data_IF_256742887650
#
_entry.id   IF_256742887650
#
_cell.length_a   1.000
_cell.length_b   1.000
_cell.length_c   1.000
_cell.angle_alpha   90.00
_cell.angle_beta   90.00
_cell.angle_gamma   90.00
#
_symmetry.space_group_name_H-M   'P 1'
#
loop_
_entity.id
_entity.type
_entity.pdbx_description
1 polymer ?
#
# COMPACT_ATOMS: atom_id res chain seq x y z
N UNK A 1 3.40 -17.39 14.56
CA UNK A 1 2.23 -16.52 14.43
C UNK A 1 2.30 -17.39 12.54
N UNK A 2 2.08 -18.58 12.42
CA UNK A 2 2.30 -18.99 10.95
C UNK A 2 0.79 -18.89 10.30
N UNK A 3 0.85 -18.04 9.25
CA UNK A 3 -0.16 -17.80 8.49
C UNK A 3 -0.33 -18.57 6.96
N UNK A 4 -0.31 -19.90 7.06
CA UNK A 4 -0.67 -20.91 6.00
C UNK A 4 -0.41 -19.95 4.69
N UNK A 5 0.58 -20.09 4.01
CA UNK A 5 0.79 -20.52 2.54
C UNK A 5 -0.26 -21.73 1.76
N UNK A 6 -1.84 -21.59 1.55
CA UNK A 6 -2.13 -22.28 0.59
C UNK A 6 -1.93 -22.11 -1.02
N UNK A 7 -1.54 -23.09 -1.40
CA UNK A 7 -1.41 -23.73 -2.58
C UNK A 7 -1.96 -22.88 -3.82
N UNK A 8 -1.81 -21.78 -4.42
CA UNK A 8 -2.40 -22.20 -5.95
C UNK A 8 -0.92 -22.66 -7.05
N UNK A 9 -1.18 -24.30 -6.95
CA UNK A 9 -0.26 -25.29 -7.35
C UNK A 9 -1.63 -25.74 -8.55
N UNK A 10 -1.93 -24.49 -9.34
CA UNK A 10 -3.15 -24.52 -10.67
C UNK A 10 -2.12 -24.73 -12.39
N UNK A 11 -1.43 -26.19 -12.34
CA UNK A 11 -0.51 -26.16 -13.57
C UNK A 11 -1.53 -25.24 -14.34
N UNK A 12 -0.23 -24.43 -14.79
CA UNK A 12 -1.37 -23.51 -15.76
C UNK A 12 -0.82 -24.31 -17.04
N UNK A 13 -2.08 -24.44 -17.42
CA UNK A 13 -2.03 -25.17 -19.50
C UNK A 13 -2.62 -23.98 -19.45
N UNK A 14 -1.75 -23.46 -20.42
CA UNK A 14 -1.71 -21.47 -20.85
C UNK A 14 -3.00 -21.82 -21.91
N UNK A 15 -4.28 -21.35 -21.56
CA UNK A 15 -5.48 -21.31 -22.04
C UNK A 15 -4.84 -20.88 -23.75
N UNK A 16 -5.92 -21.42 -24.37
CA UNK A 16 -5.80 -21.54 -26.43
C UNK A 16 -4.99 -19.98 -26.49
N UNK A 17 -6.42 -18.83 -26.20
CA UNK A 17 -6.49 -17.80 -26.20
C UNK A 17 -5.38 -17.06 -26.10
N UNK A 18 -4.44 -16.75 -25.11
CA UNK A 18 -3.13 -16.68 -24.23
C UNK A 18 -1.98 -16.77 -25.67
N UNK A 19 -2.01 -17.78 -25.89
CA UNK A 19 -1.16 -18.17 -27.21
C UNK A 19 -1.64 -17.68 -28.50
N UNK A 20 -2.82 -17.70 -28.39
CA UNK A 20 -3.31 -16.79 -29.98
C UNK A 20 -3.65 -15.51 -29.90
N UNK A 21 -3.21 -14.85 -28.61
CA UNK A 21 -3.06 -13.43 -28.42
C UNK A 21 -1.66 -12.87 -28.90
N UNK A 22 -0.72 -14.10 -28.02
CA UNK A 22 1.11 -13.32 -28.18
C UNK A 22 1.43 -14.05 -29.66
N UNK A 23 0.55 -14.79 -30.14
CA UNK A 23 0.84 -15.29 -32.09
C UNK A 23 0.80 -13.33 -32.67
N UNK A 24 -0.18 -12.44 -32.49
CA UNK A 24 -0.21 -11.63 -33.12
C UNK A 24 0.65 -10.61 -32.75
N UNK A 25 1.04 -10.40 -31.48
CA UNK A 25 2.09 -9.74 -30.59
C UNK A 25 3.52 -9.05 -31.73
N UNK A 26 3.25 -7.74 -31.77
CA UNK A 26 4.57 -7.31 -33.16
C UNK A 26 5.37 -7.56 -32.06
N UNK A 27 6.74 -8.10 -33.19
CA UNK A 27 8.12 -8.15 -32.78
C UNK A 27 8.84 -7.38 -31.61
N UNK A 28 8.44 -5.79 -31.49
CA UNK A 28 8.73 -4.95 -30.56
C UNK A 28 8.31 -5.13 -29.11
N UNK A 29 6.57 -5.55 -30.02
CA UNK A 29 5.69 -6.18 -27.85
C UNK A 29 6.76 -7.48 -27.29
N UNK A 30 6.51 -8.02 -28.42
CA UNK A 30 7.45 -9.27 -27.64
C UNK A 30 8.91 -9.13 -27.05
N UNK A 31 9.87 -8.22 -27.66
CA UNK A 31 10.95 -7.41 -27.23
C UNK A 31 10.68 -6.97 -25.68
N UNK A 32 9.69 -5.88 -25.54
CA UNK A 32 9.40 -5.09 -24.62
C UNK A 32 9.08 -5.71 -23.44
N UNK A 33 8.48 -6.89 -23.54
CA UNK A 33 7.94 -7.60 -22.58
C UNK A 33 9.28 -8.70 -22.30
N UNK A 34 9.64 -9.25 -22.77
CA UNK A 34 11.18 -10.06 -22.22
C UNK A 34 11.95 -9.63 -21.46
N UNK A 35 12.06 -10.60 -20.79
CA UNK A 35 12.68 -10.46 -18.96
C UNK A 35 13.97 -10.26 -19.30
N UNK A 36 14.69 -10.37 -20.79
CA UNK A 36 16.10 -10.26 -20.89
C UNK A 36 16.36 -8.47 -21.42
N UNK A 37 15.08 -7.69 -21.55
CA UNK A 37 14.96 -6.76 -21.77
C UNK A 37 15.06 -5.76 -20.69
N UNK A 38 13.81 -6.56 -19.93
CA UNK A 38 13.78 -6.11 -18.41
C UNK A 38 15.12 -5.52 -17.49
N UNK A 39 15.99 -6.86 -17.58
CA UNK A 39 17.20 -7.40 -16.67
C UNK A 39 18.68 -6.09 -17.33
N UNK A 40 18.25 -6.19 -18.65
CA UNK A 40 18.80 -4.99 -19.44
C UNK A 40 19.00 -3.51 -19.37
N UNK A 41 17.75 -2.94 -19.25
CA UNK A 41 17.34 -1.84 -18.48
C UNK A 41 17.14 -1.60 -17.05
N UNK A 42 17.40 -2.56 -16.22
CA UNK A 42 17.83 -2.43 -15.17
C UNK A 42 19.49 -2.33 -14.85
N UNK A 43 20.23 -2.75 -15.54
CA UNK A 43 21.44 -2.68 -15.45
C UNK A 43 21.89 -1.25 -15.90
N UNK A 44 21.51 -0.69 -16.97
CA UNK A 44 21.97 0.49 -17.57
C UNK A 44 21.63 1.63 -16.74
N UNK A 45 20.73 1.52 -15.58
CA UNK A 45 19.90 2.52 -14.42
C UNK A 45 21.10 2.23 -13.35
N UNK A 46 21.32 0.85 -12.86
CA UNK A 46 22.35 0.79 -11.99
C UNK A 46 23.86 1.09 -12.65
N UNK A 47 24.21 0.92 -13.77
CA UNK A 47 25.35 1.38 -14.40
C UNK A 47 25.60 3.03 -14.08
N UNK A 48 24.31 3.76 -14.80
CA UNK A 48 24.26 4.96 -14.67
C UNK A 48 24.03 5.90 -13.33
N UNK A 49 23.53 5.19 -12.38
CA UNK A 49 23.65 5.41 -11.22
C UNK A 49 25.47 5.65 -10.85
N UNK A 50 25.89 4.57 -11.02
CA UNK A 50 27.35 4.09 -10.02
C UNK A 50 28.24 5.20 -11.19
N UNK A 51 27.83 5.51 -11.80
CA UNK A 51 28.17 6.60 -13.03
C UNK A 51 28.29 7.83 -12.34
N UNK A 52 27.60 8.36 -12.48
CA UNK A 52 26.76 9.59 -11.78
C UNK A 52 27.31 9.67 -10.37
N UNK A 53 27.96 8.81 -9.55
CA UNK A 53 28.45 8.76 -8.14
C UNK A 53 29.85 9.11 -8.50
N UNK A 54 30.39 8.12 -9.48
CA UNK A 54 31.98 8.56 -9.58
C UNK A 54 32.36 9.91 -10.74
N UNK A 55 31.29 10.05 -11.44
CA UNK A 55 31.48 11.70 -12.13
C UNK A 55 31.32 12.94 -10.44
N UNK A 56 30.84 12.36 -9.86
CA UNK A 56 30.36 13.92 -8.79
C UNK A 56 31.97 13.74 -8.07
N UNK A 57 32.30 12.33 -7.86
CA UNK A 57 33.74 12.27 -6.84
C UNK A 57 34.92 12.80 -7.75
N UNK A 58 35.00 12.69 -9.13
CA UNK A 58 35.98 13.36 -9.83
C UNK A 58 35.95 14.57 -9.93
N UNK A 59 34.57 15.19 -9.85
CA UNK A 59 34.12 17.14 -9.39
C UNK A 59 34.11 17.56 -8.60
N UNK A 60 34.39 16.35 -7.16
CA UNK A 60 34.41 17.47 -6.21
C UNK A 60 36.44 17.46 -5.80
N UNK A 61 36.72 16.20 -6.14
CA UNK A 61 38.26 16.26 -5.71
C UNK A 61 38.85 17.37 -6.59
N UNK A 62 38.39 17.17 -8.07
CA UNK A 62 39.09 18.17 -8.69
C UNK A 62 38.91 19.98 -8.60
N UNK A 63 37.61 19.99 -8.05
CA UNK A 63 37.03 21.44 -7.47
C UNK A 63 37.96 21.83 -5.96
N UNK A 64 38.78 20.52 -4.99
CA UNK A 64 38.89 20.90 -3.87
C UNK A 64 40.99 21.31 -4.03
N UNK A 65 41.49 19.85 -4.91
CA UNK A 65 42.62 20.45 -5.84
C UNK A 65 42.74 21.62 -6.16
N UNK A 66 41.80 22.14 -7.27
CA UNK A 66 41.71 23.80 -7.90
C UNK A 66 41.79 24.77 -6.65
N UNK A 67 40.83 24.77 -5.54
CA UNK A 67 40.72 25.32 -4.43
C UNK A 67 42.21 25.43 -4.06
N UNK A 68 42.69 24.44 -3.58
CA UNK A 68 44.36 24.56 -2.56
C UNK A 68 45.22 25.04 -3.34
N UNK A 69 44.83 25.10 -4.92
CA UNK A 69 46.00 25.60 -5.81
C UNK A 69 45.81 26.80 -5.90
N UNK A 70 45.02 27.70 -5.40
CA UNK A 70 44.38 28.89 -5.60
C UNK A 70 43.85 29.62 -7.18
N UNK A 71 43.72 28.25 -7.70
CA UNK A 71 43.32 28.19 -9.46
C UNK A 71 42.07 28.92 -9.72
N UNK A 72 41.56 29.95 -10.41
CA UNK A 72 40.05 29.91 -10.71
C UNK A 72 39.48 28.72 -11.51
N UNK A 73 38.11 28.58 -11.15
CA UNK A 73 37.05 27.54 -11.29
C UNK A 73 37.22 27.43 -12.83
N UNK A 74 38.11 26.78 -13.55
CA UNK A 74 37.42 26.24 -14.85
C UNK A 74 36.87 25.21 -15.31
N UNK A 75 35.87 25.63 -15.89
CA UNK A 75 34.75 24.52 -16.48
C UNK A 75 35.54 23.62 -17.62
N UNK A 76 36.31 23.02 -17.28
CA UNK A 76 36.84 21.76 -18.40
C UNK A 76 35.87 20.83 -18.31
N UNK A 77 35.35 20.83 -18.89
CA UNK A 77 34.48 19.39 -19.56
C UNK A 77 35.22 18.45 -20.76
N UNK A 78 35.44 17.27 -19.43
CA UNK A 78 35.85 16.37 -20.39
C UNK A 78 34.82 15.50 -21.73
N UNK A 79 35.75 15.81 -22.86
CA UNK A 79 35.02 15.08 -23.78
C UNK A 79 34.59 13.62 -23.51
N UNK A 80 35.27 12.91 -22.74
CA UNK A 80 34.86 11.04 -22.88
C UNK A 80 33.59 11.45 -21.43
N UNK A 81 33.35 12.20 -20.34
CA UNK A 81 32.44 12.06 -19.78
C UNK A 81 31.22 12.41 -20.55
N UNK A 82 30.80 13.38 -21.26
CA UNK A 82 29.81 14.31 -22.22
C UNK A 82 29.25 13.16 -22.65
N UNK A 83 30.52 12.75 -23.79
CA UNK A 83 30.46 11.45 -24.84
C UNK A 83 29.72 9.86 -23.82
N UNK A 84 30.14 9.43 -22.59
CA UNK A 84 29.73 8.43 -21.73
C UNK A 84 28.20 8.93 -21.38
N UNK A 85 27.79 10.20 -21.26
CA UNK A 85 26.63 10.44 -20.96
C UNK A 85 25.43 10.79 -21.71
N UNK A 86 26.02 10.92 -22.74
CA UNK A 86 25.00 10.97 -23.87
C UNK A 86 24.60 9.38 -24.52
N UNK A 87 25.76 8.60 -24.31
CA UNK A 87 25.54 7.21 -24.32
C UNK A 87 23.86 6.53 -23.63
N UNK A 88 24.39 6.86 -22.05
CA UNK A 88 23.20 6.50 -21.36
C UNK A 88 22.07 7.19 -21.67
N UNK A 89 22.00 8.75 -22.01
CA UNK A 89 20.82 9.06 -22.43
C UNK A 89 20.58 8.66 -23.80
N UNK A 90 21.12 8.56 -24.83
CA UNK A 90 20.78 7.49 -25.78
C UNK A 90 20.24 6.42 -25.64
N UNK A 91 20.84 5.59 -24.68
CA UNK A 91 20.39 4.45 -24.00
C UNK A 91 19.14 4.37 -23.35
N UNK A 92 18.83 5.57 -22.80
CA UNK A 92 17.21 5.59 -22.44
C UNK A 92 16.24 5.64 -22.54
N UNK A 93 16.26 6.89 -23.77
CA UNK A 93 15.49 7.53 -25.30
C UNK A 93 15.03 6.32 -25.77
N UNK A 94 16.26 5.48 -26.44
CA UNK A 94 16.11 4.36 -27.00
C UNK A 94 15.07 3.18 -26.30
N UNK A 95 15.20 2.96 -24.75
CA UNK A 95 14.06 2.07 -24.51
C UNK A 95 12.96 2.51 -23.85
N UNK A 96 12.50 4.24 -23.72
CA UNK A 96 11.66 4.50 -23.68
C UNK A 96 10.64 4.81 -25.91
N UNK A 97 11.12 4.93 -26.79
CA UNK A 97 10.91 4.66 -27.47
C UNK A 97 10.09 3.04 -27.94
N UNK A 98 11.05 2.40 -27.75
CA UNK A 98 11.11 0.80 -27.90
C UNK A 98 9.50 0.52 -26.57
N UNK A 99 9.04 1.06 -25.75
CA UNK A 99 8.42 1.13 -24.46
C UNK A 99 6.77 1.60 -25.45
N UNK A 100 7.43 2.68 -25.85
CA UNK A 100 6.12 3.51 -26.68
C UNK A 100 5.81 3.11 -28.20
N UNK A 101 6.52 2.18 -28.67
CA UNK A 101 6.21 1.27 -29.86
C UNK A 101 5.38 -0.19 -29.55
N UNK A 102 5.86 -0.47 -28.55
CA UNK A 102 5.63 -2.30 -27.60
C UNK A 102 3.51 -1.87 -27.18
N UNK A 103 3.58 -0.43 -26.39
CA UNK A 103 2.26 -0.38 -25.81
C UNK A 103 1.37 0.70 -26.37
N UNK A 104 1.60 1.25 -27.53
CA UNK A 104 1.11 2.26 -27.77
C UNK A 104 0.62 3.59 -27.08
N UNK A 105 0.67 5.25 -27.68
CA UNK A 105 0.67 6.19 -27.08
C UNK A 105 -0.47 6.37 -26.39
N UNK A 106 -1.75 5.55 -26.63
CA UNK A 106 -2.42 6.18 -25.70
C UNK A 106 -3.14 5.38 -24.42
N UNK A 107 -2.01 3.61 -24.59
CA UNK A 107 -2.38 3.23 -23.39
C UNK A 107 -1.27 3.04 -22.31
N UNK A 108 -0.33 3.58 -23.20
CA UNK A 108 0.67 3.79 -21.94
C UNK A 108 0.45 4.97 -21.08
N UNK A 109 -0.53 6.44 -21.28
CA UNK A 109 -0.90 7.28 -20.39
C UNK A 109 -1.80 6.84 -19.83
N UNK A 110 -2.62 5.35 -20.49
CA UNK A 110 -4.46 5.27 -19.54
C UNK A 110 -3.95 4.16 -18.50
N UNK A 111 -2.36 3.84 -18.56
CA UNK A 111 -1.90 2.64 -18.07
C UNK A 111 -1.92 2.95 -16.21
N UNK A 112 -2.23 2.01 -15.35
CA UNK A 112 -2.26 2.24 -13.86
C UNK A 112 -0.47 2.70 -13.69
N UNK A 113 0.33 2.51 -14.50
CA UNK A 113 2.02 2.97 -13.83
C UNK A 113 1.79 4.32 -14.90
N UNK A 114 1.20 5.05 -14.86
CA UNK A 114 1.41 6.90 -15.59
C UNK A 114 2.48 7.31 -14.62
N UNK A 115 2.39 7.36 -13.51
CA UNK A 115 3.41 8.34 -12.69
C UNK A 115 4.98 7.75 -12.85
N UNK A 116 4.98 6.53 -13.06
CA UNK A 116 6.15 5.90 -13.08
C UNK A 116 6.42 6.26 -15.27
N UNK A 117 5.54 5.95 -16.06
CA UNK A 117 5.90 6.42 -17.18
C UNK A 117 6.32 8.28 -17.34
N UNK A 118 5.36 9.01 -16.44
CA UNK A 118 6.09 10.05 -16.19
C UNK A 118 7.33 10.74 -15.92
N UNK A 119 7.50 9.31 -14.52
CA UNK A 119 9.09 9.67 -14.15
C UNK A 119 10.18 8.98 -15.62
N UNK A 120 9.75 8.41 -16.02
CA UNK A 120 10.88 7.54 -17.32
C UNK A 120 11.06 9.00 -18.54
N UNK A 121 9.87 9.60 -18.91
CA UNK A 121 9.57 10.75 -19.79
C UNK A 121 10.89 11.75 -19.08
N UNK A 122 10.31 12.28 -17.80
CA UNK A 122 11.26 13.38 -17.03
C UNK A 122 12.39 13.22 -16.99
N UNK A 123 12.39 11.90 -16.73
CA UNK A 123 14.39 11.81 -16.56
C UNK A 123 15.25 11.52 -18.00
N UNK A 124 14.73 11.26 -18.76
CA UNK A 124 15.13 11.04 -20.37
C UNK A 124 15.06 12.82 -20.60
N UNK A 125 14.15 13.62 -20.83
CA UNK A 125 14.10 15.08 -20.96
C UNK A 125 15.20 16.03 -19.68
N UNK A 126 15.10 15.55 -18.71
CA UNK A 126 16.76 15.99 -18.17
C UNK A 126 18.11 15.55 -18.25
N UNK A 127 18.00 14.17 -18.79
CA UNK A 127 18.95 13.41 -19.53
C UNK A 127 19.64 14.47 -20.82
N UNK A 128 18.59 15.08 -21.69
CA UNK A 128 18.61 15.50 -22.95
C UNK A 128 19.15 16.51 -22.63
N UNK A 129 18.73 17.66 -21.71
CA UNK A 129 18.80 19.06 -21.40
C UNK A 129 20.40 19.46 -20.42
N UNK A 130 20.89 18.08 -19.80
CA UNK A 130 22.14 18.10 -19.19
C UNK A 130 23.00 17.71 -20.41
N UNK A 131 22.70 16.35 -21.38
CA UNK A 131 24.18 16.98 -22.52
C UNK A 131 24.11 17.75 -23.20
N UNK A 132 23.00 18.24 -23.82
CA UNK A 132 22.86 19.37 -24.16
C UNK A 132 23.51 20.75 -23.95
N UNK A 133 23.35 21.10 -22.65
CA UNK A 133 23.89 21.80 -22.09
C UNK A 133 25.11 21.78 -21.93
N UNK A 134 26.07 20.80 -21.71
CA UNK A 134 27.30 20.37 -21.74
C UNK A 134 28.24 20.19 -23.18
N UNK A 135 27.49 19.76 -23.97
CA UNK A 135 27.76 20.22 -24.87
C UNK A 135 28.28 21.43 -25.90
N UNK A 136 26.86 22.30 -25.51
CA UNK A 136 26.67 23.76 -26.06
C UNK A 136 27.93 24.66 -25.41
N UNK A 137 28.11 24.45 -24.03
CA UNK A 137 29.51 24.53 -23.07
C UNK A 137 30.84 24.33 -23.56
N UNK A 138 30.60 23.54 -24.02
CA UNK A 138 31.97 22.62 -24.62
C UNK A 138 32.00 23.37 -26.32
N UNK A 139 31.19 23.03 -26.83
CA UNK A 139 31.19 23.79 -28.57
C UNK A 139 31.27 25.15 -28.33
N UNK A 140 30.67 26.37 -27.82
CA UNK A 140 30.82 27.46 -27.66
C UNK A 140 32.11 28.30 -27.04
N UNK A 141 33.14 27.09 -26.11
CA UNK A 141 33.81 27.33 -25.27
C UNK A 141 34.20 28.83 -24.99
N UNK A 142 33.71 29.56 -23.64
CA UNK A 142 33.41 30.85 -23.46
C UNK A 142 32.29 31.24 -23.92
N UNK A 143 31.23 31.32 -23.45
CA UNK A 143 29.87 32.28 -23.58
C UNK A 143 30.55 33.81 -23.02
N UNK A 144 30.69 34.57 -24.20
CA UNK A 144 31.13 35.71 -24.08
C UNK A 144 31.13 36.41 -22.72
N UNK A 145 32.05 37.14 -22.36
CA UNK A 145 32.62 37.91 -21.24
C UNK A 145 31.68 39.67 -21.60
N UNK A 146 30.75 39.47 -22.54
CA UNK A 146 29.88 40.86 -23.00
C UNK A 146 29.21 40.70 -22.18
N UNK A 147 28.70 39.90 -21.22
CA UNK A 147 26.83 40.17 -20.77
C UNK A 147 27.02 39.19 -18.96
N UNK A 148 27.29 39.95 -18.24
CA UNK A 148 27.64 39.43 -16.64
C UNK A 148 26.29 38.69 -16.14
N UNK A 149 25.18 38.86 -16.53
CA UNK A 149 24.03 38.75 -16.35
C UNK A 149 23.52 37.34 -16.76
N UNK A 150 24.55 37.07 -17.91
CA UNK A 150 24.30 35.65 -18.23
C UNK A 150 25.16 34.78 -17.87
N UNK A 151 26.71 35.14 -17.46
CA UNK A 151 27.26 34.19 -16.54
C UNK A 151 27.10 33.42 -15.72
N UNK A 152 26.20 34.47 -14.27
CA UNK A 152 25.86 33.92 -13.23
C UNK A 152 24.52 33.27 -13.47
N UNK A 153 23.54 33.51 -14.46
CA UNK A 153 22.23 32.45 -14.58
C UNK A 153 22.70 31.42 -15.28
N UNK A 154 23.53 30.70 -16.19
CA UNK A 154 24.13 30.08 -16.77
C UNK A 154 24.66 29.10 -15.82
N UNK A 155 25.72 29.66 -14.92
CA UNK A 155 26.23 28.45 -13.57
C UNK A 155 25.21 28.68 -12.67
N UNK A 156 24.37 28.89 -12.30
CA UNK A 156 22.81 28.97 -11.40
C UNK A 156 22.14 27.20 -11.98
N UNK A 157 21.74 27.80 -13.27
CA UNK A 157 20.80 26.52 -14.13
C UNK A 157 21.82 24.86 -13.94
N UNK A 158 23.23 25.66 -14.17
CA UNK A 158 24.17 24.12 -14.51
C UNK A 158 24.04 23.70 -13.09
N UNK A 159 24.00 24.17 -12.11
CA UNK A 159 24.04 23.40 -10.30
C UNK A 159 22.82 22.83 -10.15
N UNK A 160 21.53 23.23 -10.79
CA UNK A 160 19.89 22.92 -10.29
C UNK A 160 20.10 21.59 -11.42
N UNK A 161 20.74 21.32 -12.78
CA UNK A 161 20.57 20.59 -13.65
C UNK A 161 21.23 19.55 -13.10
N UNK A 162 23.00 19.50 -12.72
CA UNK A 162 23.79 18.67 -11.65
C UNK A 162 23.09 18.01 -10.59
N UNK A 163 21.95 18.71 -9.54
CA UNK A 163 20.94 18.00 -8.96
C UNK A 163 20.16 16.93 -9.61
N UNK A 164 19.16 17.61 -10.17
CA UNK A 164 18.19 16.92 -10.57
C UNK A 164 18.83 15.73 -11.58
N UNK A 165 19.67 15.38 -11.97
CA UNK A 165 20.21 14.24 -12.75
C UNK A 165 20.48 12.99 -11.21
N UNK A 166 20.19 13.51 -10.22
CA UNK A 166 20.10 12.05 -9.12
C UNK A 166 18.71 11.61 -9.04
N UNK A 167 17.20 12.39 -9.67
CA UNK A 167 16.32 12.22 -10.24
C UNK A 167 16.43 10.16 -11.20
N UNK A 168 17.33 10.21 -11.82
CA UNK A 168 17.79 9.17 -13.02
C UNK A 168 17.57 8.04 -11.84
N UNK A 169 18.02 7.92 -10.64
CA UNK A 169 18.05 6.65 -9.75
C UNK A 169 16.61 6.21 -9.10
N UNK A 170 15.97 6.97 -9.23
CA UNK A 170 14.80 6.77 -8.45
C UNK A 170 13.73 6.23 -9.82
N UNK A 171 14.79 5.55 -10.50
CA UNK A 171 13.81 5.09 -11.63
C UNK A 171 14.35 3.65 -11.26
N UNK A 172 15.63 3.26 -10.39
CA UNK A 172 15.68 1.58 -10.03
C UNK A 172 14.36 0.77 -9.51
N UNK A 173 13.65 2.03 -8.51
CA UNK A 173 12.09 1.51 -8.16
C UNK A 173 11.35 1.13 -9.14
N UNK A 174 11.19 1.18 -10.25
CA UNK A 174 10.05 0.51 -11.02
C UNK A 174 10.65 -0.75 -10.95
N UNK A 175 11.54 -1.40 -11.05
CA UNK A 175 12.13 -2.50 -10.99
C UNK A 175 11.66 -3.50 -9.91
N UNK A 176 12.21 -2.76 -8.59
CA UNK A 176 11.77 -3.74 -7.49
C UNK A 176 10.78 -3.17 -6.36
N UNK A 177 9.36 -4.37 -6.51
CA UNK A 177 8.09 -4.23 -6.50
C UNK A 177 8.55 -4.17 -4.66
N UNK A 178 9.37 -4.62 -4.10
CA UNK A 178 9.33 -4.65 -2.65
C UNK A 178 9.95 -3.37 -2.23
N UNK A 179 11.41 -3.07 -2.91
CA UNK A 179 11.50 -1.25 -2.13
C UNK A 179 10.32 -0.10 -2.95
N UNK A 180 9.40 -0.51 -3.82
CA UNK A 180 8.19 0.20 -4.02
C UNK A 180 7.28 0.26 -3.19
N UNK A 181 7.02 -0.48 -2.56
CA UNK A 181 6.30 -1.50 -1.42
C UNK A 181 6.23 -0.28 -0.13
N UNK A 182 7.71 -0.54 0.13
CA UNK A 182 8.24 -0.26 1.19
C UNK A 182 8.19 1.37 1.62
N UNK A 183 8.81 2.24 0.16
CA UNK A 183 8.57 3.38 -0.30
C UNK A 183 7.25 4.03 -0.20
N UNK A 184 6.05 3.63 -0.52
CA UNK A 184 4.51 3.95 -0.85
C UNK A 184 4.18 3.99 1.05
N UNK A 185 4.78 2.94 1.55
CA UNK A 185 4.23 2.39 3.41
C UNK A 185 4.78 3.47 3.76
N UNK A 186 6.08 3.79 3.80
CA UNK A 186 7.09 4.96 4.21
C UNK A 186 6.05 6.60 4.02
N UNK A 187 6.07 6.39 2.70
CA UNK A 187 5.14 7.82 2.43
C UNK A 187 4.12 8.27 3.14
N UNK A 188 3.23 7.23 3.23
CA UNK A 188 1.93 7.22 3.75
C UNK A 188 1.81 7.46 5.27
N UNK A 189 3.22 7.33 5.80
CA UNK A 189 3.03 7.40 7.36
C UNK A 189 4.05 9.02 7.43
N UNK A 190 4.64 9.47 6.18
CA UNK A 190 4.99 11.02 6.38
C UNK A 190 3.88 11.84 6.82
N UNK A 191 2.76 11.63 6.39
CA UNK A 191 1.54 12.85 7.36
C UNK A 191 1.77 12.97 8.69
N UNK A 192 2.50 12.23 9.51
CA UNK A 192 1.87 12.38 10.74
C UNK A 192 3.40 12.86 10.95
N UNK A 193 4.17 12.48 10.55
CA UNK A 193 5.74 13.12 10.81
C UNK A 193 5.75 14.92 9.92
N UNK A 194 4.77 14.93 9.34
CA UNK A 194 4.92 16.43 9.08
C UNK A 194 4.25 17.47 10.07
N UNK A 195 3.24 16.59 10.91
CA UNK A 195 2.93 17.63 12.22
C UNK A 195 4.30 17.18 13.83
N UNK A 196 4.78 16.48 13.71
CA UNK A 196 5.92 16.47 14.15
C UNK A 196 6.57 17.67 13.52
N UNK A 197 7.19 17.22 12.70
CA UNK A 197 8.05 18.62 12.59
C UNK A 197 7.84 19.96 12.60
N UNK A 198 6.31 20.21 12.55
CA UNK A 198 5.79 21.12 12.74
C UNK A 198 5.54 21.78 13.81
N UNK A 199 5.35 21.08 14.86
CA UNK A 199 5.78 20.83 16.29
C UNK A 199 6.64 21.42 16.90
N UNK A 200 7.82 21.01 16.61
CA UNK A 200 9.28 21.08 17.06
C UNK A 200 9.85 22.27 15.96
N UNK A 201 9.39 22.79 14.80
CA UNK A 201 9.54 24.24 14.58
C UNK A 201 9.28 25.15 15.21
N UNK A 202 7.88 24.96 15.75
CA UNK A 202 7.06 26.19 16.50
C UNK A 202 7.83 26.43 17.78
N UNK A 203 8.41 24.83 18.04
CA UNK A 203 9.11 25.11 19.76
C UNK A 203 10.59 25.71 19.50
N UNK A 204 11.48 25.27 18.29
CA UNK A 204 12.46 25.62 18.02
C UNK A 204 12.14 26.91 18.19
N UNK A 205 11.42 27.83 17.41
CA UNK A 205 11.26 28.97 17.17
C UNK A 205 10.75 30.20 18.21
N UNK A 206 10.01 29.16 19.21
CA UNK A 206 9.59 30.41 20.34
C UNK A 206 10.87 30.68 21.33
N UNK A 207 11.79 29.44 21.88
CA UNK A 207 12.58 29.34 22.33
C UNK A 207 13.74 30.14 21.64
N UNK A 208 13.74 29.97 20.14
CA UNK A 208 14.81 30.66 19.77
C UNK A 208 14.71 32.41 19.66
N UNK A 209 13.22 32.87 19.24
CA UNK A 209 12.99 34.02 19.72
C UNK A 209 13.55 34.31 21.20
N UNK A 210 13.16 33.71 22.12
CA UNK A 210 13.60 34.61 23.37
C UNK A 210 15.28 34.99 23.86
N UNK A 211 15.63 33.65 23.15
CA UNK A 211 17.38 33.50 23.50
C UNK A 211 17.90 34.59 22.59
N UNK A 212 17.21 34.78 21.26
CA UNK A 212 17.73 35.43 19.83
C UNK A 212 17.80 37.29 20.82
N UNK A 213 16.19 37.16 21.38
CA UNK A 213 15.97 38.69 21.94
C UNK A 213 17.24 39.13 23.39
N UNK A 214 17.51 38.00 24.60
CA UNK A 214 18.04 37.79 25.69
C UNK A 214 19.41 38.13 24.76
N UNK A 215 20.18 38.09 23.50
CA UNK A 215 21.35 38.50 22.79
C UNK A 215 21.06 39.70 22.87
N UNK A 216 19.99 40.42 21.73
CA UNK A 216 19.96 41.12 21.48
C UNK A 216 19.67 42.61 22.21
N UNK A 217 19.54 42.33 23.62
CA UNK A 217 19.48 42.97 24.91
C UNK A 217 20.68 43.16 25.39
N UNK A 218 21.32 42.05 25.48
CA UNK A 218 22.86 42.29 25.68
C UNK A 218 23.59 43.19 25.07
N UNK A 219 23.21 43.17 23.53
CA UNK A 219 24.45 43.75 23.05
C UNK A 219 24.25 45.10 23.25
N UNK A 220 22.76 45.78 23.78
CA UNK A 220 22.45 47.45 23.51
C UNK A 220 23.51 48.25 24.32
N UNK A 221 24.09 47.45 25.00
CA UNK A 221 25.43 48.40 25.78
C UNK A 221 26.80 48.48 25.23
N UNK A 222 27.22 49.73 24.84
CA UNK A 222 28.51 49.81 24.18
C UNK A 222 30.13 49.05 24.95
N UNK A 223 29.70 48.88 26.15
CA UNK A 223 30.91 48.56 26.70
C UNK A 223 31.01 46.77 26.60
N UNK A 224 30.03 46.21 26.55
CA UNK A 224 29.76 44.75 26.32
C UNK A 224 30.40 43.89 25.02
N UNK A 225 30.70 44.61 23.94
CA UNK A 225 30.53 44.37 22.72
C UNK A 225 31.99 43.99 22.56
N UNK A 226 33.17 44.19 23.73
CA UNK A 226 34.80 44.01 23.44
C UNK A 226 34.90 42.85 24.16
N UNK A 227 33.83 42.10 25.29
CA UNK A 227 33.82 40.97 25.99
C UNK A 227 34.44 39.85 24.87
N UNK A 228 35.80 38.97 24.83
CA UNK A 228 35.72 37.98 24.05
C UNK A 228 34.87 37.00 24.44
N UNK A 229 33.55 36.58 24.87
CA UNK A 229 32.46 35.79 24.76
C UNK A 229 31.72 36.21 23.82
N UNK A 230 31.54 37.65 23.28
CA UNK A 230 30.70 38.07 22.36
C UNK A 230 30.81 37.03 20.87
N UNK A 231 31.90 36.69 20.71
CA UNK A 231 32.11 35.51 19.40
C UNK A 231 31.46 34.31 19.29
N UNK A 232 31.61 33.75 20.51
CA UNK A 232 30.47 32.67 21.07
C UNK A 232 28.69 32.74 20.94
N UNK A 233 28.72 33.44 21.84
CA UNK A 233 27.07 34.33 21.64
C UNK A 233 26.77 34.59 20.09
N UNK A 234 27.37 35.30 19.15
CA UNK A 234 26.91 35.29 17.96
C UNK A 234 26.96 34.37 17.14
N UNK A 235 27.95 33.56 17.34
CA UNK A 235 27.89 32.08 16.52
C UNK A 235 26.48 31.32 16.82
N UNK A 236 26.01 30.83 18.11
CA UNK A 236 25.37 30.33 18.33
C UNK A 236 23.69 31.50 18.34
N UNK A 237 23.55 32.55 18.76
CA UNK A 237 22.54 33.03 19.08
C UNK A 237 22.52 34.44 18.22
N UNK A 238 23.27 34.34 17.55
CA UNK A 238 23.13 36.30 17.10
C UNK A 238 22.15 36.38 15.82
N UNK A 239 21.35 35.40 15.25
CA UNK A 239 19.93 35.72 14.65
C UNK A 239 19.05 34.57 14.85
N UNK A 240 18.30 35.16 14.66
CA UNK A 240 16.58 33.22 14.84
C UNK A 240 16.90 32.24 13.77
N UNK A 241 17.30 32.41 12.55
CA UNK A 241 17.69 31.07 11.93
C UNK A 241 18.76 30.32 12.62
N UNK A 242 20.27 30.96 12.92
CA UNK A 242 21.45 30.64 13.63
C UNK A 242 20.54 29.69 15.18
N UNK A 243 19.65 30.66 15.88
CA UNK A 243 19.47 30.11 17.14
C UNK A 243 18.31 28.84 16.62
N UNK A 244 17.95 28.67 15.90
CA UNK A 244 16.64 27.93 15.83
C UNK A 244 17.64 26.42 14.91
N UNK A 245 18.47 26.45 14.71
CA UNK A 245 19.70 25.32 14.59
C UNK A 245 20.52 25.15 15.44
N UNK A 246 20.54 25.74 15.98
CA UNK A 246 21.75 25.76 17.52
C UNK A 246 20.46 25.10 18.29
N UNK A 247 19.32 25.31 18.69
CA UNK A 247 18.14 24.57 19.47
C UNK A 247 18.40 23.44 18.98
N UNK A 248 18.18 22.83 17.92
CA UNK A 248 18.21 21.44 16.90
C UNK A 248 19.26 20.84 16.86
N UNK A 249 20.68 21.20 16.86
CA UNK A 249 22.06 20.79 17.15
C UNK A 249 21.87 20.66 18.81
N UNK A 250 21.62 20.65 19.62
CA UNK A 250 21.45 20.55 21.21
C UNK A 250 20.68 19.39 21.29
N UNK A 251 19.37 19.40 20.19
CA UNK A 251 18.57 18.44 20.98
C UNK A 251 18.84 16.69 20.20
N UNK A 252 19.29 17.12 18.65
CA UNK A 252 19.85 16.13 17.88
C UNK A 252 20.95 15.57 18.15
N UNK A 253 22.16 15.99 19.30
CA UNK A 253 23.42 15.38 19.22
C UNK A 253 24.41 16.08 17.98
N UNK A 254 23.98 17.24 17.78
CA UNK A 254 25.22 18.10 17.05
C UNK A 254 26.61 17.99 17.20
N UNK A 255 25.98 18.85 18.72
CA UNK A 255 27.08 19.53 19.65
C UNK A 255 26.87 19.69 21.10
N UNK A 256 27.56 19.17 21.81
CA UNK A 256 27.26 19.00 23.49
C UNK A 256 26.46 19.84 24.27
N UNK A 257 25.36 20.31 24.32
CA UNK A 257 24.47 21.16 24.39
C UNK A 257 25.58 22.16 25.97
N UNK A 258 26.42 21.66 26.50
CA UNK A 258 27.06 22.57 27.55
C UNK A 258 27.57 23.47 26.43
N UNK A 259 27.77 23.40 25.30
CA UNK A 259 28.69 24.37 24.80
C UNK A 259 27.95 25.60 24.62
N UNK A 260 26.97 25.50 24.47
CA UNK A 260 25.46 26.25 23.95
C UNK A 260 25.23 27.26 25.63
N UNK A 261 24.73 26.14 26.65
CA UNK A 261 25.01 26.44 28.00
C UNK A 261 25.93 27.81 28.61
N UNK A 262 27.66 27.31 28.26
CA UNK A 262 28.56 27.79 28.54
C UNK A 262 28.58 29.11 28.05
N UNK A 263 27.98 29.57 26.75
CA UNK A 263 28.46 31.04 26.14
C UNK A 263 26.73 32.05 26.24
N UNK A 264 25.80 30.90 26.96
CA UNK A 264 24.28 31.78 27.32
C UNK A 264 24.87 32.21 29.59
N UNK A 265 25.84 31.32 29.76
CA UNK A 265 26.13 32.04 30.74
C UNK A 265 26.63 33.13 31.12
N UNK A 266 27.33 33.73 29.80
CA UNK A 266 27.82 34.97 29.74
C UNK A 266 27.37 36.14 29.64
N UNK A 267 26.28 36.05 29.29
CA UNK A 267 25.12 36.99 29.19
C UNK A 267 24.33 37.86 30.87
N UNK A 268 25.07 39.04 31.08
CA UNK A 268 24.47 39.40 32.44
C UNK A 268 22.88 39.13 32.33
N UNK A 269 22.73 38.58 33.73
CA UNK A 269 20.82 37.83 33.77
C UNK A 269 20.82 36.72 33.25
N UNK A 270 22.12 36.28 32.72
CA UNK A 270 22.18 34.78 31.69
C UNK A 270 21.54 33.46 32.38
N UNK A 271 21.54 33.65 34.40
CA UNK A 271 21.28 32.24 34.98
C UNK A 271 19.69 32.39 34.10
N UNK A 272 18.93 33.62 34.07
CA UNK A 272 17.41 33.14 33.30
C UNK A 272 17.90 32.65 32.26
N UNK A 273 18.10 32.88 31.75
CA UNK A 273 18.75 32.13 30.02
C UNK A 273 18.78 30.95 30.18
N UNK A 274 20.02 30.69 31.32
CA UNK A 274 20.42 29.30 31.21
C UNK A 274 19.50 28.05 32.08
N UNK A 275 18.72 28.82 33.25
CA UNK A 275 17.66 27.98 33.58
C UNK A 275 16.33 27.62 32.16
N UNK A 276 16.01 28.70 31.40
CA UNK A 276 15.85 28.75 30.43
C UNK A 276 15.99 27.56 29.25
N UNK A 277 17.22 27.41 28.78
CA UNK A 277 17.65 26.55 27.70
C UNK A 277 17.41 25.13 28.84
N UNK A 278 18.18 24.82 30.00
CA UNK A 278 18.03 23.38 30.68
C UNK A 278 16.72 23.29 30.78
N UNK A 279 15.31 24.06 30.96
CA UNK A 279 14.11 23.12 30.53
C UNK A 279 13.75 22.90 28.90
N UNK A 280 14.41 23.71 28.54
CA UNK A 280 14.07 23.70 27.02
C UNK A 280 14.87 22.07 26.27
N UNK A 281 15.63 22.01 26.67
CA UNK A 281 16.44 20.50 26.39
C UNK A 281 15.99 19.32 27.18
N UNK A 282 15.78 19.41 28.67
CA UNK A 282 14.99 18.72 29.30
C UNK A 282 13.48 18.24 28.69
N UNK A 283 12.52 19.25 28.39
CA UNK A 283 11.75 19.07 27.56
C UNK A 283 11.90 18.90 26.35
N UNK A 284 12.55 19.12 25.01
CA UNK A 284 12.68 18.27 24.35
C UNK A 284 13.23 16.88 24.25
N UNK A 285 14.25 16.31 25.15
CA UNK A 285 14.84 15.15 25.80
C UNK A 285 13.15 14.28 25.94
N UNK A 286 13.09 14.50 27.25
CA UNK A 286 12.16 13.48 27.86
C UNK A 286 10.89 13.48 27.15
N UNK A 287 10.40 14.95 26.81
CA UNK A 287 8.49 15.21 26.05
C UNK A 287 8.78 14.78 24.81
N UNK A 288 9.66 15.49 24.14
CA UNK A 288 9.05 15.75 22.65
C UNK A 288 9.80 14.24 21.98
N UNK A 289 10.94 14.09 22.24
CA UNK A 289 11.43 12.61 21.78
C UNK A 289 10.23 11.43 22.01
N UNK A 290 9.47 11.56 23.28
CA UNK A 290 9.22 10.53 23.67
C UNK A 290 7.72 10.48 23.17
N UNK A 291 6.98 11.98 23.21
CA UNK A 291 5.86 12.19 22.28
C UNK A 291 5.57 11.66 20.78
N UNK A 292 7.04 11.69 19.85
CA UNK A 292 7.08 11.42 18.97
C UNK A 292 7.21 9.64 18.64
N UNK A 293 8.09 9.30 19.68
CA UNK A 293 8.31 8.39 19.32
C UNK A 293 6.69 7.05 19.38
N UNK A 294 5.85 7.92 20.32
CA UNK A 294 4.78 7.72 20.97
C UNK A 294 3.58 7.67 19.59
N UNK A 295 3.49 8.92 19.32
CA UNK A 295 2.84 8.76 17.95
C UNK A 295 3.47 8.14 16.66
N UNK A 296 4.57 7.61 16.48
CA UNK A 296 5.45 6.81 15.56
C UNK A 296 4.73 5.49 15.56
N UNK A 297 4.80 4.50 17.28
CA UNK A 297 4.28 3.91 17.84
C UNK A 297 2.73 3.77 17.24
N UNK A 298 1.98 5.10 17.62
CA UNK A 298 0.58 4.75 17.53
C UNK A 298 0.19 4.78 16.04
N UNK A 299 0.92 5.66 15.55
CA UNK A 299 0.42 5.47 13.75
C UNK A 299 0.60 4.13 13.12
N UNK A 300 1.76 3.33 13.89
CA UNK A 300 2.08 2.22 13.14
C UNK A 300 1.23 1.29 13.43
N UNK A 301 0.54 1.24 14.76
CA UNK A 301 -0.31 0.64 15.41
C UNK A 301 -1.78 0.65 14.71
N UNK A 302 -1.73 1.79 14.65
CA UNK A 302 -3.27 2.42 13.56
C UNK A 302 -3.50 1.66 12.31
N UNK A 303 -1.92 2.43 11.64
CA UNK A 303 -1.81 1.10 9.82
C UNK A 303 -2.47 0.11 10.05
N UNK A 304 -2.21 -0.68 11.13
CA UNK A 304 -2.01 -1.82 11.31
C UNK A 304 -3.73 -2.37 11.60
N UNK A 305 -4.65 -2.02 11.95
CA UNK A 305 -6.12 -2.01 12.28
C UNK A 305 -6.61 -1.46 11.29
N UNK A 306 -6.55 -0.47 10.75
CA UNK A 306 -6.72 0.23 9.46
C UNK A 306 -7.23 -0.78 8.12
N UNK A 307 -5.53 -1.47 8.06
CA UNK A 307 -5.70 -2.17 7.16
C UNK A 307 -6.78 -3.26 7.47
N UNK A 308 -7.25 -3.49 8.79
CA UNK A 308 -7.78 -4.72 8.76
C UNK A 308 -9.38 -4.31 9.14
N UNK A 309 -9.38 -3.30 9.10
CA UNK A 309 -11.17 -2.49 9.06
C UNK A 309 -11.39 -2.60 7.76
N UNK A 310 -10.45 -2.10 6.71
CA UNK A 310 -10.65 -1.52 5.50
C UNK A 310 -10.88 -2.99 4.26
N UNK A 311 -10.04 -4.25 4.89
CA UNK A 311 -10.29 -5.29 4.47
C UNK A 311 -11.49 -5.63 4.93
N UNK A 312 -12.32 -5.62 6.05
CA UNK A 312 -13.80 -5.80 6.76
C UNK A 312 -14.84 -4.95 5.70
N UNK A 313 -14.23 -3.96 5.63
CA UNK A 313 -15.75 -2.75 4.66
C UNK A 313 -15.44 -3.43 3.10
N UNK A 314 -13.99 -3.59 2.48
CA UNK A 314 -14.28 -3.82 1.24
C UNK A 314 -15.30 -5.30 0.69
N UNK A 315 -14.72 -6.47 2.03
CA UNK A 315 -15.47 -7.12 1.54
C UNK A 315 -17.02 -7.17 2.07
N UNK A 316 -17.61 -6.25 3.05
CA UNK A 316 -18.79 -5.43 3.16
C UNK A 316 -19.40 -5.26 1.82
N UNK A 317 -18.66 -4.18 1.46
CA UNK A 317 -19.40 -3.22 0.11
C UNK A 317 -19.00 -4.05 -1.20
N UNK A 318 -18.47 -5.34 -1.08
CA UNK A 318 -18.10 -6.31 -2.26
C UNK A 318 -20.25 -7.14 -1.58
N UNK A 319 -19.97 -7.55 -0.85
CA UNK A 319 -21.40 -8.28 -0.66
C UNK A 319 -22.81 -7.23 -0.96
N UNK A 320 -22.42 -6.00 -0.37
CA UNK A 320 -23.56 -4.91 -0.94
C UNK A 320 -23.95 -5.01 -2.21
N UNK A 321 -22.61 -4.57 -3.02
CA UNK A 321 -22.28 -4.94 -4.66
C UNK A 321 -23.41 -5.86 -5.55
N UNK A 322 -22.86 -7.11 -4.31
CA UNK A 322 -23.40 -8.50 -5.19
C UNK A 322 -25.10 -8.33 -5.11
N UNK A 323 -25.53 -8.19 -3.91
CA UNK A 323 -27.10 -8.04 -3.65
C UNK A 323 -27.57 -6.82 -4.37
N UNK A 324 -27.08 -6.09 -4.66
CA UNK A 324 -27.59 -4.37 -5.73
C UNK A 324 -27.95 -5.64 -6.79
N UNK A 325 -27.07 -6.44 -7.88
CA UNK A 325 -26.70 -6.98 -8.92
C UNK A 325 -27.65 -7.75 -8.93
N UNK A 326 -27.73 -8.62 -7.88
CA UNK A 326 -29.30 -9.84 -7.92
C UNK A 326 -30.28 -9.12 -7.55
N UNK A 327 -30.59 -7.50 -6.92
CA UNK A 327 -31.80 -7.11 -7.31
C UNK A 327 -32.43 -6.62 -8.19
N UNK A 328 -31.35 -6.14 -9.49
CA UNK A 328 -31.66 -5.70 -10.81
C UNK A 328 -31.70 -6.70 -11.67
N UNK A 329 -31.36 -7.78 -11.61
CA UNK A 329 -31.72 -9.44 -12.13
C UNK A 329 -33.29 -9.50 -11.65
N UNK A 330 -33.72 -9.35 -10.53
CA UNK A 330 -35.24 -10.12 -9.87
C UNK A 330 -35.62 -8.78 -10.94
N UNK A 331 -35.66 -7.13 -10.52
CA UNK A 331 -36.70 -6.42 -11.52
C UNK A 331 -36.31 -6.76 -12.73
N UNK A 332 -35.22 -6.98 -13.67
CA UNK A 332 -35.29 -7.66 -14.94
C UNK A 332 -36.21 -8.36 -15.72
N UNK A 333 -36.45 -9.88 -14.37
CA UNK A 333 -37.11 -10.83 -14.62
C UNK A 333 -38.39 -10.57 -14.22
N UNK A 334 -39.14 -9.96 -13.16
CA UNK A 334 -40.29 -9.77 -12.76
C UNK A 334 -40.70 -8.48 -13.44
N UNK A 335 -41.49 -8.61 -14.74
CA UNK A 335 -41.83 -8.01 -15.79
C UNK A 335 -42.88 -7.09 -15.63
N UNK A 336 -44.14 -8.20 -14.78
CA UNK A 336 -45.11 -7.77 -13.87
C UNK A 336 -45.43 -6.71 -13.07
N UNK A 337 -44.08 -6.65 -12.45
CA UNK A 337 -43.82 -5.95 -11.14
C UNK A 337 -44.99 -6.25 -10.06
N UNK A 338 -44.92 -7.24 -10.23
CA UNK A 338 -45.88 -7.95 -8.87
C UNK A 338 -45.30 -8.13 -7.69
N UNK A 339 -43.93 -8.37 -7.74
CA UNK A 339 -42.45 -8.57 -6.83
C UNK A 339 -42.63 -9.89 -6.46
N UNK A 340 -43.18 -10.99 -7.71
CA UNK A 340 -43.36 -12.32 -7.19
C UNK A 340 -42.70 -13.14 -8.96
N UNK A 341 -42.19 -13.76 -8.85
CA UNK A 341 -41.37 -14.68 -9.84
C UNK A 341 -42.25 -15.80 -9.81
N UNK A 342 -43.21 -16.37 -10.64
CA UNK A 342 -43.91 -17.40 -11.14
C UNK A 342 -43.04 -18.16 -11.62
N UNK A 343 -43.15 -19.60 -11.64
CA UNK A 343 -42.59 -20.93 -12.52
C UNK A 343 -42.61 -20.61 -13.65
N UNK A 344 -43.71 -19.77 -14.50
CA UNK A 344 -43.48 -20.01 -16.34
C UNK A 344 -42.78 -18.66 -16.50
N UNK A 345 -42.41 -17.68 -15.58
CA UNK A 345 -41.80 -16.08 -15.79
C UNK A 345 -40.65 -16.74 -15.51
N UNK A 346 -39.83 -17.44 -14.62
CA UNK A 346 -38.67 -18.16 -14.39
C UNK A 346 -38.05 -18.53 -15.63
N UNK A 347 -39.06 -19.86 -16.36
CA UNK A 347 -38.81 -20.05 -17.07
C UNK A 347 -38.66 -19.43 -18.61
N UNK A 348 -39.62 -18.62 -18.66
CA UNK A 348 -39.51 -17.78 -19.96
C UNK A 348 -38.03 -16.74 -19.84
N UNK A 349 -37.69 -16.05 -18.62
CA UNK A 349 -36.87 -15.71 -18.16
C UNK A 349 -35.08 -16.26 -19.27
N UNK A 350 -35.63 -17.69 -18.42
CA UNK A 350 -33.96 -18.66 -18.85
C UNK A 350 -34.10 -18.90 -20.34
N UNK A 351 -35.32 -18.35 -21.43
CA UNK A 351 -35.05 -18.22 -23.17
C UNK A 351 -34.19 -17.24 -23.42
N UNK A 352 -34.11 -16.42 -22.26
CA UNK A 352 -33.64 -15.00 -22.87
C UNK A 352 -31.69 -14.95 -22.76
N UNK A 353 -31.29 -15.41 -23.50
CA UNK A 353 -29.54 -15.47 -23.20
C UNK A 353 -29.18 -14.24 -22.56
N UNK A 354 -29.43 -13.06 -22.10
CA UNK A 354 -28.88 -12.25 -21.72
C UNK A 354 -28.87 -12.08 -20.27
N UNK A 355 -30.32 -13.31 -19.68
CA UNK A 355 -30.53 -13.08 -18.33
C UNK A 355 -29.46 -14.70 -18.26
N UNK A 356 -29.52 -15.39 -18.28
CA UNK A 356 -28.47 -16.72 -18.59
C UNK A 356 -26.85 -16.17 -18.48
N UNK A 357 -26.55 -15.14 -19.24
CA UNK A 357 -25.07 -14.35 -19.50
C UNK A 357 -25.52 -13.70 -18.09
N UNK A 358 -26.35 -12.95 -17.62
CA UNK A 358 -26.28 -12.71 -16.22
C UNK A 358 -26.07 -13.31 -14.95
N UNK A 359 -26.79 -14.77 -14.74
CA UNK A 359 -26.51 -15.51 -13.73
C UNK A 359 -25.11 -16.47 -13.68
N UNK A 360 -24.80 -16.54 -15.09
CA UNK A 360 -23.89 -17.21 -15.30
C UNK A 360 -21.91 -16.31 -15.07
N UNK A 361 -22.46 -14.64 -15.18
CA UNK A 361 -21.44 -13.98 -14.65
C UNK A 361 -21.52 -13.83 -13.19
N UNK A 362 -22.90 -13.85 -12.23
CA UNK A 362 -22.41 -13.97 -11.08
C UNK A 362 -22.36 -15.31 -10.52
N UNK A 363 -21.65 -16.43 -11.07
CA UNK A 363 -21.11 -18.16 -11.12
C UNK A 363 -22.17 -18.79 -9.96
N UNK A 364 -23.40 -18.37 -10.76
CA UNK A 364 -24.49 -19.09 -9.95
C UNK A 364 -24.49 -20.02 -10.82
N UNK A 365 -24.30 -21.48 -10.56
CA UNK A 365 -24.65 -22.96 -11.61
C UNK A 365 -25.86 -23.26 -11.70
N UNK A 366 -26.55 -22.82 -12.56
CA UNK A 366 -28.68 -23.35 -12.31
C UNK A 366 -28.93 -23.89 -13.73
N UNK A 367 -28.55 -25.26 -14.08
CA UNK A 367 -28.38 -26.35 -15.12
C UNK A 367 -29.74 -25.89 -16.42
N UNK A 368 -30.97 -25.72 -14.87
CA UNK A 368 -31.71 -25.24 -16.08
C UNK A 368 -33.22 -24.13 -14.54
N UNK A 369 -33.76 -23.68 -15.24
CA UNK A 369 -34.82 -22.86 -14.75
C UNK A 369 -35.93 -23.28 -13.78
N UNK A 370 -36.15 -24.85 -14.36
CA UNK A 370 -36.84 -25.72 -13.16
C UNK A 370 -35.73 -26.11 -11.98
N UNK A 371 -35.08 -26.92 -12.09
CA UNK A 371 -33.99 -27.06 -10.59
C UNK A 371 -33.72 -25.36 -10.20
N UNK A 372 -33.57 -24.47 -10.55
CA UNK A 372 -32.91 -23.16 -9.81
C UNK A 372 -34.31 -22.77 -9.51
N UNK A 373 -36.10 -23.00 -9.45
CA UNK A 373 -36.85 -22.49 -8.94
C UNK A 373 -37.27 -23.67 -7.85
N UNK A 374 -37.05 -25.14 -7.94
CA UNK A 374 -36.69 -25.34 -6.90
C UNK A 374 -36.22 -25.48 -5.57
N UNK A 375 -35.08 -24.56 -6.07
CA UNK A 375 -34.24 -24.25 -5.01
C UNK A 375 -34.37 -22.70 -4.02
N UNK A 376 -35.02 -21.96 -4.92
CA UNK A 376 -35.30 -21.10 -4.53
C UNK A 376 -36.84 -20.78 -3.73
N UNK A 377 -37.54 -21.80 -4.29
CA UNK A 377 -39.26 -21.59 -3.40
C UNK A 377 -38.98 -22.47 -1.99
N UNK A 378 -38.08 -22.42 -0.98
CA UNK A 378 -38.44 -23.04 0.41
C UNK A 378 -39.35 -22.78 0.95
N UNK A 379 -40.73 -22.03 0.32
CA UNK A 379 -41.70 -21.68 1.35
C UNK A 379 -42.63 -22.78 0.72
N UNK A 380 -42.28 -23.55 -0.49
CA UNK A 380 -43.42 -24.21 -1.47
C UNK A 380 -44.82 -23.48 -1.66
N UNK A 381 -44.45 -22.03 -1.68
CA UNK A 381 -46.02 -21.19 -2.20
C UNK A 381 -46.08 -21.47 -3.72
N UNK A 382 -44.65 -21.36 -4.51
CA UNK A 382 -45.05 -21.82 -5.69
C UNK A 382 -45.36 -20.91 -6.59
N UNK A 383 -45.09 -19.56 -5.78
CA UNK A 383 -43.92 -18.19 -6.58
C UNK A 383 -42.67 -17.69 -5.69
N UNK A 384 -41.73 -16.96 -6.42
CA UNK A 384 -40.45 -16.67 -5.44
C UNK A 384 -40.48 -15.12 -5.25
N UNK A 385 -40.49 -14.87 -3.87
CA UNK A 385 -40.21 -13.43 -3.43
C UNK A 385 -38.88 -12.84 -3.81
N UNK A 386 -38.48 -11.45 -3.78
CA UNK A 386 -37.86 -10.77 -3.46
C UNK A 386 -36.44 -11.64 -2.22
N UNK A 387 -37.31 -11.66 -0.91
CA UNK A 387 -36.10 -12.48 -0.22
C UNK A 387 -35.73 -13.82 -0.43
N UNK A 388 -36.44 -14.48 -1.21
CA UNK A 388 -36.47 -16.26 -1.45
C UNK A 388 -34.97 -15.99 -2.73
N UNK A 389 -35.46 -15.40 -3.69
CA UNK A 389 -34.53 -14.85 -4.34
C UNK A 389 -33.37 -14.66 -4.17
N UNK A 390 -33.24 -13.46 -3.40
CA UNK A 390 -31.22 -13.10 -2.86
C UNK A 390 -31.10 -13.71 -1.98
N UNK A 391 -31.73 -14.46 -1.55
CA UNK A 391 -31.28 -16.10 -0.10
C UNK A 391 -30.66 -16.84 -1.11
N UNK A 392 -31.42 -17.48 -1.58
CA UNK A 392 -31.38 -18.57 -2.89
C UNK A 392 -30.11 -18.19 -3.41
N UNK A 393 -30.20 -17.25 -4.22
CA UNK A 393 -29.20 -17.07 -5.37
C UNK A 393 -27.64 -16.55 -4.66
N UNK A 394 -27.64 -16.00 -3.38
CA UNK A 394 -27.00 -15.77 -2.57
C UNK A 394 -25.82 -17.37 -2.08
N UNK A 395 -26.80 -17.97 -1.72
CA UNK A 395 -26.49 -19.46 -0.83
C UNK A 395 -26.08 -20.31 -1.86
N UNK A 396 -26.79 -20.28 -2.95
CA UNK A 396 -25.78 -20.56 -4.51
C UNK A 396 -24.57 -20.09 -5.01
N UNK A 397 -24.34 -19.50 -4.73
CA UNK A 397 -23.12 -18.41 -5.18
C UNK A 397 -21.51 -19.03 -4.45
N UNK A 398 -21.26 -20.00 -5.35
CA UNK A 398 -19.88 -20.36 -4.81
C UNK A 398 -19.55 -21.86 -4.61
N UNK A 399 -18.68 -22.43 -4.53
CA UNK A 399 -18.52 -23.59 -4.19
C UNK A 399 -18.95 -23.76 -2.43
N UNK A 400 -19.57 -24.64 -2.52
CA UNK A 400 -20.23 -24.84 -0.86
C UNK A 400 -18.88 -24.72 0.32
N UNK A 401 -19.33 -23.81 1.34
CA UNK A 401 -18.62 -23.12 1.87
C UNK A 401 -17.81 -24.59 2.80
N UNK A 402 -16.26 -24.59 3.01
CA UNK A 402 -15.74 -25.49 3.97
C UNK A 402 -16.43 -26.08 5.02
N UNK A 403 -16.92 -25.34 5.18
CA UNK A 403 -17.82 -24.76 6.39
C UNK A 403 -19.31 -25.44 6.64
N UNK A 404 -19.87 -25.07 5.96
CA UNK A 404 -21.65 -25.58 5.30
C UNK A 404 -21.33 -27.17 5.15
N UNK A 405 -20.07 -27.89 4.11
CA UNK A 405 -20.66 -29.26 4.05
C UNK A 405 -19.98 -29.94 5.30
N UNK A 406 -19.27 -29.27 6.13
CA UNK A 406 -18.70 -30.12 8.08
C UNK A 406 -20.08 -29.90 8.39
N UNK A 407 -21.09 -28.68 8.65
CA UNK A 407 -22.22 -28.94 9.29
C UNK A 407 -22.81 -29.97 9.08
N UNK A 408 -22.94 -29.63 7.34
CA UNK A 408 -23.89 -30.93 6.96
C UNK A 408 -23.69 -32.58 7.28
N UNK A 409 -22.03 -32.31 7.14
CA UNK A 409 -21.96 -34.02 7.66
C UNK A 409 -22.00 -33.76 9.60
N UNK A 410 -21.97 -33.10 9.83
CA UNK A 410 -21.79 -32.74 11.33
C UNK A 410 -24.21 -33.55 11.58
N UNK A 411 -25.17 -32.71 10.68
CA UNK A 411 -26.12 -32.94 10.95
C UNK A 411 -26.69 -34.53 10.24
N UNK A 412 -25.83 -34.65 9.68
CA UNK A 412 -25.80 -36.25 8.90
C UNK A 412 -25.61 -37.23 9.84
N UNK A 413 -24.47 -37.20 10.50
CA UNK A 413 -24.19 -37.98 11.61
C UNK A 413 -25.10 -38.15 13.07
N UNK A 414 -25.42 -36.75 13.37
CA UNK A 414 -26.38 -36.95 14.09
C UNK A 414 -28.00 -37.56 13.82
N UNK A 415 -28.24 -37.37 12.57
CA UNK A 415 -29.62 -38.22 12.85
C UNK A 415 -29.49 -39.62 11.96
N UNK A 416 -27.96 -39.80 11.32
CA UNK A 416 -27.41 -41.14 11.23
C UNK A 416 -27.72 -41.98 12.97
N UNK A 417 -27.39 -41.63 13.76
CA UNK A 417 -27.32 -41.55 15.28
C UNK A 417 -28.36 -42.02 15.96
N UNK A 418 -29.12 -41.01 15.42
CA UNK A 418 -31.16 -40.90 15.88
C UNK A 418 -31.37 -42.52 14.88
N UNK A 419 -31.37 -42.90 13.92
CA UNK A 419 -31.82 -44.03 13.10
C UNK A 419 -31.21 -45.27 13.57
N UNK A 420 -29.99 -44.82 14.37
CA UNK A 420 -29.51 -46.07 14.98
C UNK A 420 -29.96 -46.66 16.08
N UNK A 421 -30.26 -45.51 16.98
CA UNK A 421 -31.52 -45.59 18.01
C UNK A 421 -32.78 -46.14 17.99
N UNK A 422 -33.20 -45.55 16.74
CA UNK A 422 -34.95 -45.89 16.62
C UNK A 422 -34.59 -47.04 16.24
N UNK A 423 -33.81 -48.26 15.14
CA UNK A 423 -33.47 -49.07 14.86
C UNK A 423 -33.46 -50.27 16.06
N UNK A 424 -32.46 -49.76 17.20
CA UNK A 424 -32.10 -50.55 18.47
C UNK A 424 -33.40 -50.90 18.75
N UNK A 425 -34.08 -49.84 19.33
CA UNK A 425 -35.21 -49.70 20.09
C UNK A 425 -36.17 -50.31 19.22
N UNK A 426 -36.80 -50.22 18.28
CA UNK A 426 -37.08 -51.47 17.39
C UNK A 426 -36.65 -52.94 17.64
N UNK A 427 -35.70 -53.24 17.05
CA UNK A 427 -34.56 -54.56 17.35
C UNK A 427 -35.79 -55.04 18.55
N UNK A 428 -35.30 -54.41 20.08
CA UNK A 428 -36.08 -54.62 21.48
C UNK A 428 -37.13 -54.45 21.43
N UNK A 429 -37.89 -54.08 20.71
CA UNK A 429 -39.78 -54.44 20.77
C UNK A 429 -40.13 -55.60 20.19
N UNK A 430 -39.24 -55.94 19.12
CA UNK A 430 -39.33 -57.34 18.36
C UNK A 430 -38.47 -58.35 19.22
N UNK A 431 -37.89 -58.25 20.08
CA UNK A 431 -37.04 -58.94 21.32
C UNK A 431 -38.44 -59.64 22.40
N UNK A 432 -38.72 -59.10 22.76
CA UNK A 432 -40.12 -58.42 23.83
C UNK A 432 -41.14 -58.98 23.25
N UNK A 433 -41.62 -58.78 21.93
CA UNK A 433 -42.77 -59.31 21.60
C UNK A 433 -42.67 -61.27 21.17
N UNK A 434 -41.06 -61.40 20.78
CA UNK A 434 -41.24 -62.69 20.75
C UNK A 434 -40.66 -63.97 21.80
N UNK A 435 -40.49 -62.61 23.27
CA UNK A 435 -40.38 -63.38 24.37
C UNK A 435 -41.63 -63.65 25.24
N UNK A 436 -42.37 -63.22 24.37
CA UNK A 436 -44.00 -63.49 25.33
C UNK A 436 -44.41 -65.44 24.84
N UNK A 437 -44.47 -65.77 26.45
CA UNK A 437 -44.78 -67.26 25.83
C UNK A 437 -46.44 -67.64 25.79
N UNK A 438 -46.96 -68.44 24.86
CA UNK A 438 -48.05 -68.80 24.34
C UNK A 438 -48.48 -69.36 25.51
N UNK A 439 -49.38 -68.29 26.94
CA UNK A 439 -50.08 -69.01 27.48
C UNK A 439 -51.70 -69.17 27.24
N UNK A 440 -51.69 -70.16 26.82
CA UNK A 440 -53.23 -71.12 26.73
C UNK A 440 -53.18 -72.35 26.75
N UNK A 441 -52.62 -73.05 28.26
CA UNK A 441 -53.65 -74.49 27.77
C UNK A 441 -54.37 -74.74 29.55
N UNK A 442 -55.12 -74.18 29.08
CA UNK A 442 -56.14 -74.63 30.10
C UNK A 442 -56.07 -76.02 31.11
N UNK A 443 -55.95 -76.46 32.54
CA UNK A 443 -56.59 -77.39 32.93
C UNK A 443 -57.11 -76.86 33.98
N UNK A 444 -58.38 -77.60 34.61
CA UNK A 444 -59.78 -77.44 34.97
C UNK A 444 -59.80 -77.44 36.39
N UNK A 445 -60.29 -77.21 38.06
CA UNK A 445 -60.10 -77.11 38.86
C UNK A 445 -61.65 -78.00 39.06
N UNK A 446 -61.76 -79.35 39.47
CA UNK A 446 -62.56 -80.60 39.51
C UNK A 446 -62.87 -80.25 41.16
N UNK A 447 -64.28 -79.60 41.67
CA UNK A 447 -64.74 -80.13 42.95
C UNK A 447 -65.98 -79.78 43.04
N UNK A 448 -66.97 -81.12 42.97
CA UNK A 448 -67.92 -80.88 43.61
C UNK A 448 -67.96 -80.16 45.18
N UNK A 449 -69.32 -79.39 45.42
CA UNK A 449 -70.08 -80.06 46.01
C UNK A 449 -70.03 -80.41 47.76
N UNK A 450 -70.76 -79.49 48.74
CA UNK A 450 -72.01 -79.09 48.76
C UNK A 450 -72.13 -78.64 50.33
N UNK A 451 -73.25 -77.54 50.80
CA UNK A 451 -73.40 -77.67 52.38
C UNK A 451 -73.23 -76.37 52.99
N UNK A 452 -73.60 -75.96 53.58
CA UNK A 452 -75.21 -75.26 54.19
C UNK A 452 -74.99 -74.61 55.28
N UNK A 453 -75.77 -73.50 56.13
CA UNK A 453 -76.12 -73.05 57.32
C UNK A 453 -74.91 -72.04 57.22
N UNK A 454 -75.79 -71.13 57.92
CA UNK A 454 -76.61 -70.07 58.36
C UNK A 454 -76.17 -70.14 60.21
N UNK A 455 -75.74 -69.24 60.66
CA UNK A 455 -76.36 -68.30 61.55
C UNK A 455 -75.06 -67.73 61.84
#
# INVERSE_FOLDING_TARGET
MDVIVYQCSLRWSPSQGVVEILSQASLVEKIARSKCFEWFSCCIIVLNSIFIGWHTQVLATGAIQRANANLQPEMEVDGGIVLIQGLFTSLFISELCIRWAAEGLKDFWMSNDVGWNLLDLLCCVIGLLDVSVELVIRNTGRLDEGNPLRGVTVVRVLRIVRIVRVVRVIRIMKFFKELRMMIFSTLNSLQSVVWIFFFLFVLFYMFGIAFTSSVVNFLDTLERRQDPAYSSLLKYFGSLDVSILTLYMSMTGGQNWGVFYEALKTVPGGEVSCILFILYVTFALFAVVNIVTGVFVDTALQSSKDDREVAVQDEVEHKKSYLNHLRELFEAIDVSAEGMISRDTLQHAFKHETIVAYFNSLKIDAPDAKTLFDLLDYDQSGEIDLEEFLHGCYSLHGDASHLEAKILQMEVRFVKEMLMQLMDDFQDLRKRRLRRPSTDRVDKGDRSHTSKGLH
#
